data_IF_911811990543
#
_entry.id   IF_911811990543
#
_cell.length_a   1.000
_cell.length_b   1.000
_cell.length_c   1.000
_cell.angle_alpha   90.00
_cell.angle_beta   90.00
_cell.angle_gamma   90.00
#
_symmetry.space_group_name_H-M   'P 1'
#
loop_
_entity.id
_entity.type
_entity.pdbx_description
1 polymer ?
#
# COMPACT_ATOMS: atom_id res chain seq x y z
N UNK A 1 -2.90 22.11 -31.67
CA UNK A 1 -3.36 21.19 -30.56
C UNK A 1 -5.14 21.48 -30.36
N UNK A 2 -5.66 20.35 -30.67
CA UNK A 2 -7.19 20.84 -30.72
C UNK A 2 -7.46 20.68 -29.36
N UNK A 3 -8.57 21.57 -28.81
CA UNK A 3 -9.20 21.57 -27.07
C UNK A 3 -9.04 20.30 -26.40
N UNK A 4 -9.93 19.27 -27.47
CA UNK A 4 -9.38 18.03 -27.11
C UNK A 4 -8.30 17.22 -26.23
N UNK A 5 -7.75 17.31 -26.98
CA UNK A 5 -6.22 16.75 -27.40
C UNK A 5 -5.36 17.48 -25.87
N UNK A 6 -5.49 18.64 -25.30
CA UNK A 6 -5.23 19.41 -24.61
C UNK A 6 -5.58 18.74 -23.17
N UNK A 7 -6.93 18.75 -23.48
CA UNK A 7 -7.97 18.27 -21.95
C UNK A 7 -7.45 16.81 -21.21
N UNK A 8 -7.66 15.62 -22.31
CA UNK A 8 -6.70 14.64 -22.76
C UNK A 8 -5.72 14.35 -21.64
N UNK A 9 -4.93 15.46 -22.63
CA UNK A 9 -3.40 15.47 -21.89
C UNK A 9 -3.32 16.16 -20.29
N UNK A 10 -4.02 17.17 -19.85
CA UNK A 10 -4.01 17.67 -18.88
C UNK A 10 -4.66 16.54 -17.85
N UNK A 11 -5.66 15.72 -18.04
CA UNK A 11 -6.02 15.34 -16.97
C UNK A 11 -5.41 14.27 -16.92
N UNK A 12 -4.36 13.63 -17.71
CA UNK A 12 -3.74 12.51 -17.64
C UNK A 12 -2.32 12.94 -16.91
N UNK A 13 -1.88 14.33 -17.41
CA UNK A 13 -0.70 14.55 -16.25
C UNK A 13 -0.97 14.94 -14.96
N UNK A 14 -2.47 15.57 -14.56
CA UNK A 14 -2.61 15.35 -13.34
C UNK A 14 -2.88 14.39 -12.88
N UNK A 15 -3.38 13.02 -13.37
CA UNK A 15 -3.58 11.54 -12.72
C UNK A 15 -2.23 11.28 -12.53
N UNK A 16 -1.39 11.51 -13.19
CA UNK A 16 0.09 10.73 -13.09
C UNK A 16 0.63 11.27 -12.28
N UNK A 17 1.12 12.47 -11.93
CA UNK A 17 1.28 13.42 -10.77
C UNK A 17 0.83 12.91 -8.91
N UNK A 18 -0.52 12.64 -9.37
CA UNK A 18 -1.17 12.02 -7.84
C UNK A 18 -0.68 10.58 -7.73
N UNK A 19 -0.57 10.09 -8.77
CA UNK A 19 0.29 8.52 -8.55
C UNK A 19 1.14 8.37 -8.59
N UNK A 20 2.54 9.54 -8.95
CA UNK A 20 3.76 9.81 -8.05
C UNK A 20 3.71 9.81 -6.80
N UNK A 21 3.12 10.94 -6.69
CA UNK A 21 3.22 11.12 -5.08
C UNK A 21 2.44 10.21 -4.28
N UNK A 22 1.53 9.36 -4.61
CA UNK A 22 0.68 8.45 -3.76
C UNK A 22 2.34 7.69 -3.49
N UNK A 23 2.68 7.27 -4.56
CA UNK A 23 3.90 6.31 -4.18
C UNK A 23 4.84 5.89 -3.90
N UNK A 24 5.32 7.46 -3.47
CA UNK A 24 6.19 7.90 -2.79
C UNK A 24 5.58 7.91 -1.25
N UNK A 25 4.95 8.28 -0.92
CA UNK A 25 3.66 8.07 0.43
C UNK A 25 3.64 6.20 0.71
N UNK A 26 3.30 5.66 -0.39
CA UNK A 26 3.03 4.24 0.03
C UNK A 26 4.43 2.95 0.35
N UNK A 27 5.20 3.89 -0.75
CA UNK A 27 6.57 3.77 -0.29
C UNK A 27 7.32 3.83 1.38
N UNK A 28 7.15 4.94 1.45
CA UNK A 28 7.79 5.35 2.87
C UNK A 28 6.86 4.50 4.46
N UNK A 29 5.72 4.18 3.75
CA UNK A 29 4.88 3.77 4.63
C UNK A 29 4.82 2.61 4.86
N UNK A 30 5.18 1.84 3.79
CA UNK A 30 5.92 0.35 3.42
C UNK A 30 7.39 0.43 4.57
N UNK A 31 8.14 1.02 4.34
CA UNK A 31 9.39 1.01 4.68
C UNK A 31 9.62 1.24 6.51
N UNK A 32 8.55 2.26 6.80
CA UNK A 32 8.16 2.09 8.32
C UNK A 32 7.76 1.80 8.70
N UNK A 33 6.52 0.76 8.55
CA UNK A 33 5.91 -0.72 9.03
C UNK A 33 7.08 -1.72 9.25
N UNK A 34 7.90 -2.25 8.34
CA UNK A 34 8.78 -2.91 7.84
C UNK A 34 10.17 -2.50 9.05
N UNK A 35 10.22 -1.18 9.20
CA UNK A 35 11.36 -0.91 10.14
C UNK A 35 10.78 -0.87 11.62
N UNK A 36 9.71 -0.80 12.21
CA UNK A 36 9.00 -0.77 13.56
C UNK A 36 8.66 -1.91 13.42
N UNK A 37 8.73 -2.63 12.97
CA UNK A 37 7.82 -4.38 13.29
C UNK A 37 8.52 -4.93 14.24
N UNK A 38 7.67 -5.38 15.58
CA UNK A 38 8.13 -6.13 16.65
C UNK A 38 7.46 -7.14 16.96
N UNK A 39 6.98 -8.56 15.94
CA UNK A 39 6.45 -9.04 15.91
C UNK A 39 8.09 -10.20 15.95
N UNK A 40 7.97 -11.41 16.24
CA UNK A 40 8.83 -12.46 15.68
C UNK A 40 8.08 -13.13 14.77
N UNK A 41 8.89 -13.38 13.58
CA UNK A 41 8.37 -13.53 12.10
C UNK A 41 8.92 -15.20 12.06
N UNK A 42 8.91 -16.16 12.38
CA UNK A 42 9.11 -17.44 12.30
C UNK A 42 9.29 -17.89 11.00
N UNK A 43 7.72 -18.12 10.68
CA UNK A 43 8.00 -18.90 9.33
C UNK A 43 8.31 -17.91 8.07
N UNK A 44 8.00 -16.77 8.90
CA UNK A 44 8.10 -15.79 7.69
C UNK A 44 6.50 -15.07 6.89
N UNK A 45 6.00 -15.72 7.30
CA UNK A 45 4.59 -15.50 6.30
C UNK A 45 3.60 -13.76 6.57
N UNK A 46 3.55 -13.26 8.08
CA UNK A 46 3.22 -12.37 7.97
C UNK A 46 3.60 -11.13 7.37
N UNK A 47 5.45 -11.31 7.83
CA UNK A 47 6.35 -10.04 6.84
C UNK A 47 5.65 -10.04 5.91
N UNK A 48 5.56 -11.34 5.08
CA UNK A 48 5.68 -11.39 3.99
C UNK A 48 4.26 -11.15 3.16
N UNK A 49 3.23 -10.79 3.90
CA UNK A 49 2.20 -10.32 3.49
C UNK A 49 1.85 -9.10 3.62
N UNK A 50 2.62 -8.32 4.57
CA UNK A 50 3.18 -6.73 4.38
C UNK A 50 3.51 -5.83 2.81
N UNK A 51 2.36 -5.46 2.83
CA UNK A 51 2.88 -4.55 0.99
C UNK A 51 1.90 -3.54 0.80
N UNK A 52 2.14 -2.95 -0.24
CA UNK A 52 0.78 -1.69 -0.86
C UNK A 52 0.93 -1.40 -2.15
N UNK A 53 -0.21 -1.21 -2.36
CA UNK A 53 -0.72 -0.93 -3.73
C UNK A 53 -1.78 0.14 -4.23
N UNK A 54 -1.63 0.85 -5.36
CA UNK A 54 -2.40 1.88 -5.74
C UNK A 54 -3.29 1.58 -7.14
N UNK A 55 -4.52 1.64 -7.06
CA UNK A 55 -5.18 0.94 -8.06
C UNK A 55 -5.74 2.52 -8.49
N UNK A 56 -6.16 2.55 -9.84
CA UNK A 56 -6.85 3.26 -10.83
C UNK A 56 -8.15 2.40 -11.60
N UNK A 57 -8.97 3.04 -10.84
CA UNK A 57 -10.66 1.88 -11.77
C UNK A 57 -10.55 0.82 -11.44
N UNK A 58 -9.93 0.61 -10.23
CA UNK A 58 -9.92 -1.27 -10.48
C UNK A 58 -8.55 -1.83 -10.72
N UNK A 59 -7.48 -1.30 -11.45
CA UNK A 59 -6.59 -1.38 -12.07
C UNK A 59 -5.39 -1.24 -10.81
N UNK A 60 -4.70 -2.02 -11.17
CA UNK A 60 -2.79 -1.99 -10.27
C UNK A 60 -2.15 -1.31 -10.94
N UNK A 61 -1.80 0.08 -10.89
CA UNK A 61 -0.87 0.70 -11.61
C UNK A 61 0.52 0.86 -10.70
N UNK A 62 0.35 1.05 -9.43
CA UNK A 62 1.80 0.47 -8.99
C UNK A 62 1.30 -0.35 -7.41
N UNK A 63 2.89 -0.95 -7.18
CA UNK A 63 2.56 -1.73 -5.93
C UNK A 63 4.05 -2.12 -5.74
N UNK A 64 4.01 -2.71 -4.66
CA UNK A 64 5.37 -2.84 -3.95
C UNK A 64 5.01 -3.89 -2.39
N UNK A 65 6.45 -4.03 -1.76
CA UNK A 65 6.56 -5.25 -0.37
C UNK A 65 6.47 -6.30 -1.28
N UNK A 66 5.07 -7.14 -0.56
CA UNK A 66 5.22 -8.49 -0.43
C UNK A 66 6.48 -9.30 -1.23
N UNK A 67 7.55 -9.27 0.20
CA UNK A 67 8.89 -9.74 -0.34
C UNK A 67 8.49 -11.58 0.61
N UNK A 68 8.65 -12.31 -0.47
CA UNK A 68 8.35 -13.79 0.52
C UNK A 68 9.74 -13.96 1.47
N UNK A 69 9.65 -14.45 1.86
CA UNK A 69 10.91 -14.70 3.47
C UNK A 69 10.53 -15.99 3.87
N UNK A 70 11.52 -16.77 4.42
CA UNK A 70 11.34 -17.95 5.28
C UNK A 70 10.25 -19.30 4.06
N UNK A 71 10.10 -20.07 5.00
CA UNK A 71 9.31 -20.95 4.59
C UNK A 71 7.68 -20.85 4.38
N UNK A 72 7.51 -19.94 5.00
CA UNK A 72 5.58 -19.56 4.75
C UNK A 72 5.64 -18.28 3.85
N UNK A 73 6.27 -18.08 3.34
CA UNK A 73 6.98 -16.40 2.60
C UNK A 73 6.02 -16.64 1.18
N UNK A 74 5.90 -17.80 0.39
CA UNK A 74 4.80 -17.74 -0.32
C UNK A 74 3.68 -17.26 -0.24
N UNK A 75 3.25 -18.02 0.98
CA UNK A 75 1.92 -18.09 1.61
C UNK A 75 1.13 -16.13 1.76
N UNK A 76 2.49 -15.72 2.72
CA UNK A 76 1.90 -14.41 3.07
C UNK A 76 1.86 -13.60 1.73
N UNK A 77 2.68 -13.56 0.51
CA UNK A 77 2.88 -12.82 -0.07
C UNK A 77 1.00 -13.57 -1.10
N UNK A 78 1.20 -14.75 -0.98
CA UNK A 78 -0.29 -14.82 -1.94
C UNK A 78 -1.57 -14.18 -0.96
N UNK A 79 -1.37 -14.34 0.50
CA UNK A 79 -2.57 -13.63 1.20
C UNK A 79 -2.84 -11.88 0.96
N UNK A 80 -1.12 -11.40 1.44
CA UNK A 80 -1.25 -9.73 0.65
C UNK A 80 -1.80 -9.58 -0.76
N UNK A 81 -1.73 -10.24 -1.59
CA UNK A 81 -2.15 -9.67 -3.12
C UNK A 81 -3.58 -10.13 -3.10
N UNK A 82 -4.08 -11.08 -2.28
CA UNK A 82 -5.46 -11.02 -2.44
C UNK A 82 -6.33 -10.32 -1.88
N UNK A 83 -5.46 -9.71 -0.53
CA UNK A 83 -6.14 -8.73 -0.27
C UNK A 83 -6.41 -7.38 -1.08
N UNK A 84 -4.98 -6.91 -1.84
CA UNK A 84 -5.06 -6.10 -2.55
C UNK A 84 -5.98 -6.06 -3.45
N UNK A 85 -5.81 -7.11 -4.31
CA UNK A 85 -6.88 -7.43 -5.27
C UNK A 85 -8.42 -7.12 -4.71
N UNK A 86 -8.89 -7.77 -3.54
CA UNK A 86 -9.95 -7.33 -3.49
C UNK A 86 -10.04 -5.81 -2.94
N UNK A 87 -9.52 -5.27 -2.34
CA UNK A 87 -9.53 -3.72 -1.85
C UNK A 87 -9.61 -2.97 -3.33
N UNK A 88 -8.57 -2.91 -4.03
CA UNK A 88 -8.81 -2.30 -5.53
C UNK A 88 -10.48 -1.83 -6.52
N UNK A 89 -11.02 -2.91 -6.18
CA UNK A 89 -12.49 -3.21 -6.92
C UNK A 89 -12.64 -2.03 -6.99
N UNK A 90 -13.43 -1.35 -7.79
CA UNK A 90 -14.33 -0.12 -7.83
C UNK A 90 -13.42 1.11 -8.69
N UNK A 91 -14.28 1.81 -8.39
CA UNK A 91 -13.60 3.42 -9.11
C UNK A 91 -12.71 4.28 -8.29
N UNK A 92 -12.23 4.87 -8.64
CA UNK A 92 -11.37 6.10 -8.45
C UNK A 92 -9.73 5.31 -8.15
N UNK A 93 -8.85 6.27 -7.61
CA UNK A 93 -7.85 6.64 -6.74
C UNK A 93 -8.06 6.17 -5.17
N UNK A 94 -7.24 4.51 -5.19
CA UNK A 94 -7.13 4.11 -4.03
C UNK A 94 -5.57 3.99 -3.54
N UNK A 95 -5.55 4.30 -2.58
CA UNK A 95 -4.01 4.26 -1.55
C UNK A 95 -4.78 2.68 -1.12
N UNK A 96 -3.84 1.40 -0.95
CA UNK A 96 -3.44 0.52 -0.78
C UNK A 96 -2.52 0.24 0.22
N UNK A 97 -2.49 -0.47 1.72
CA UNK A 97 -1.72 -0.96 2.65
C UNK A 97 -2.31 -1.49 3.49
N UNK A 98 -1.42 -3.15 3.39
CA UNK A 98 -1.78 -4.13 3.98
C UNK A 98 -1.03 -4.94 4.57
N UNK A 99 -1.74 -5.59 5.75
CA UNK A 99 -1.12 -6.58 6.24
C UNK A 99 -2.03 -8.06 6.14
N UNK A 100 -2.18 -8.70 4.99
CA UNK A 100 -2.69 -10.02 4.41
C UNK A 100 -2.97 -11.04 5.13
N UNK A 101 -2.46 -11.23 6.25
CA UNK A 101 -2.70 -12.56 7.14
C UNK A 101 -3.97 -12.30 7.48
N UNK A 102 -5.01 -13.33 7.90
CA UNK A 102 -5.85 -13.17 8.68
C UNK A 102 -5.92 -12.93 10.71
N UNK A 103 -4.46 -12.95 11.11
CA UNK A 103 -3.86 -13.30 12.44
C UNK A 103 -2.77 -11.60 13.08
N UNK A 104 -3.15 -11.22 11.56
CA UNK A 104 -2.35 -9.77 11.40
C UNK A 104 -2.79 -8.80 12.77
N UNK A 105 -4.28 -9.02 12.49
CA UNK A 105 -5.24 -8.06 13.38
C UNK A 105 -4.80 -8.36 15.05
N UNK A 106 -4.81 -9.78 15.10
CA UNK A 106 -4.70 -10.43 16.45
C UNK A 106 -3.02 -9.70 17.07
N UNK A 107 -2.14 -9.99 16.17
CA UNK A 107 -0.81 -9.63 16.96
C UNK A 107 -0.68 -8.19 17.11
N UNK A 108 -1.17 -7.56 16.42
CA UNK A 108 -1.63 -5.74 16.36
C UNK A 108 -2.18 -5.67 18.31
N UNK A 109 -3.15 -6.21 18.82
CA UNK A 109 -4.52 -6.40 19.17
C UNK A 109 -3.29 -6.81 20.84
N UNK A 110 -2.33 -8.16 20.49
CA UNK A 110 -1.12 -8.17 21.63
C UNK A 110 0.10 -7.15 21.75
N UNK A 111 -0.10 -5.54 21.37
CA UNK A 111 0.85 -4.76 21.45
C UNK A 111 1.99 -4.93 20.44
N UNK A 112 1.98 -5.75 19.43
CA UNK A 112 3.22 -5.68 18.35
C UNK A 112 2.90 -4.25 17.19
N UNK A 113 3.62 -4.26 16.56
CA UNK A 113 3.63 -3.08 15.36
C UNK A 113 3.77 -4.10 14.24
N UNK A 114 2.61 -4.51 13.58
CA UNK A 114 2.08 -5.46 12.15
C UNK A 114 2.61 -4.37 11.46
N UNK A 115 1.09 -3.45 11.10
CA UNK A 115 1.54 -1.98 9.64
C UNK A 115 1.26 -0.67 10.33
N UNK A 116 0.83 -0.62 11.93
CA UNK A 116 0.26 0.57 12.53
C UNK A 116 1.23 1.29 11.86
N UNK A 117 2.06 1.43 12.70
CA UNK A 117 3.72 2.75 12.25
C UNK A 117 3.45 3.27 10.78
N UNK A 118 3.22 2.26 10.09
CA UNK A 118 2.91 3.15 8.48
C UNK A 118 1.70 3.48 8.17
N UNK A 119 0.69 2.59 9.26
CA UNK A 119 -0.88 4.03 8.78
C UNK A 119 -0.69 4.91 9.55
N UNK A 120 0.20 5.32 10.75
CA UNK A 120 -0.09 6.36 11.19
C UNK A 120 0.85 7.36 10.48
N UNK A 121 2.09 6.96 9.72
CA UNK A 121 2.54 7.39 8.64
C UNK A 121 1.78 8.18 7.81
N UNK A 122 0.86 7.28 6.82
CA UNK A 122 0.28 7.58 5.71
C UNK A 122 -0.71 8.50 6.67
N UNK A 123 -1.43 8.95 7.10
CA UNK A 123 -2.59 9.60 7.61
C UNK A 123 -1.52 10.76 8.17
N UNK A 124 -0.22 10.99 8.41
CA UNK A 124 0.52 12.39 8.46
C UNK A 124 0.65 13.10 7.05
N UNK A 125 1.77 12.12 6.08
CA UNK A 125 1.95 12.53 5.00
C UNK A 125 0.42 12.55 3.91
N UNK A 126 -0.80 11.71 3.95
CA UNK A 126 -1.58 12.31 3.31
C UNK A 126 -2.14 13.86 3.85
N UNK A 127 -2.23 14.23 4.76
CA UNK A 127 -2.77 15.13 5.37
C UNK A 127 -2.25 16.47 5.07
N UNK A 128 -0.45 16.50 5.15
CA UNK A 128 0.04 17.23 4.56
C UNK A 128 0.39 17.24 2.99
N UNK A 129 0.31 16.10 2.58
CA UNK A 129 -0.10 16.16 0.73
C UNK A 129 -1.10 17.14 0.50
N UNK A 130 -2.35 16.90 1.12
CA UNK A 130 -3.84 17.44 0.70
C UNK A 130 -3.64 18.94 0.99
N UNK A 131 -2.80 19.37 2.35
CA UNK A 131 -3.02 20.79 2.66
C UNK A 131 -1.99 21.52 1.31
N UNK A 132 -0.54 20.98 0.57
CA UNK A 132 0.39 21.63 -0.06
C UNK A 132 0.51 20.82 -1.25
N UNK A 133 -0.43 20.45 -2.23
CA UNK A 133 -1.02 19.88 -3.36
C UNK A 133 -1.94 20.75 -4.30
#
# INVERSE_FOLDING_TARGET
MEFTEFMDDFRKDTINGILEDLKFIAQGCYDEAMRRKSFTNDSGALSSSIGWAISLDGNIVYSGGLVSIGQGGSVGQSQGRKAIDELARGNGIKLILVAGMDYASEVEARGFDVNTSGELLADEMISWWLEHA
#
